data_IF_110782309561
#
_entry.id   IF_110782309561
#
_cell.length_a   1.000
_cell.length_b   1.000
_cell.length_c   1.000
_cell.angle_alpha   90.00
_cell.angle_beta   90.00
_cell.angle_gamma   90.00
#
_symmetry.space_group_name_H-M   'P 1'
#
loop_
_entity.id
_entity.type
_entity.pdbx_description
1 polymer ?
#
# COMPACT_ATOMS: atom_id res chain seq x y z
N UNK A 1 8.70 19.66 4.66
CA UNK A 1 8.42 18.80 3.74
C UNK A 1 9.88 18.25 2.82
N UNK A 2 10.46 19.43 2.48
CA UNK A 2 11.59 19.60 2.04
C UNK A 2 12.79 19.09 2.55
N UNK A 3 13.06 18.81 3.79
CA UNK A 3 13.66 18.04 4.68
C UNK A 3 14.14 17.21 4.92
N UNK A 4 12.67 16.41 4.47
CA UNK A 4 12.44 14.55 4.95
C UNK A 4 13.18 13.90 3.69
N UNK A 5 13.27 14.34 2.37
CA UNK A 5 13.66 13.64 0.78
C UNK A 5 15.33 14.03 1.31
N UNK A 6 15.90 14.98 1.89
CA UNK A 6 17.45 14.94 1.97
C UNK A 6 18.29 13.91 2.85
N UNK A 7 17.54 13.02 3.77
CA UNK A 7 17.99 12.49 4.81
C UNK A 7 18.03 11.15 4.23
N UNK A 8 17.29 10.44 3.55
CA UNK A 8 16.20 8.71 3.61
C UNK A 8 16.81 8.67 2.07
N UNK A 9 18.09 8.52 1.31
CA UNK A 9 18.03 8.47 0.07
C UNK A 9 17.67 6.24 0.00
N UNK A 10 18.25 6.16 1.15
CA UNK A 10 17.89 4.55 1.04
C UNK A 10 16.26 3.89 0.90
N UNK A 11 15.06 4.73 1.76
CA UNK A 11 14.09 4.93 1.20
C UNK A 11 13.18 4.88 -0.13
N UNK A 12 13.93 6.17 -0.76
CA UNK A 12 14.11 6.35 -2.36
C UNK A 12 14.34 4.85 -2.70
N UNK A 13 16.00 4.69 -2.57
CA UNK A 13 15.85 3.67 -3.44
C UNK A 13 15.01 1.96 -3.37
N UNK A 14 15.17 1.64 -1.95
CA UNK A 14 13.84 0.40 -1.72
C UNK A 14 12.54 0.85 -2.73
N UNK A 15 12.01 2.26 -2.23
CA UNK A 15 10.42 2.41 -3.05
C UNK A 15 10.67 2.37 -4.91
N UNK A 16 12.01 2.68 -5.48
CA UNK A 16 12.52 2.66 -6.56
C UNK A 16 12.62 0.79 -7.05
N UNK A 17 13.49 0.43 -6.27
CA UNK A 17 14.07 -1.25 -6.50
C UNK A 17 12.14 -1.82 -6.46
N UNK A 18 11.35 -1.47 -5.58
CA UNK A 18 9.95 -2.32 -5.35
C UNK A 18 9.08 -2.35 -6.39
N UNK A 19 8.64 -0.88 -6.81
CA UNK A 19 8.15 -0.69 -8.27
C UNK A 19 8.35 -1.08 -9.60
N UNK A 20 10.00 -1.15 -9.90
CA UNK A 20 10.83 -1.12 -10.56
C UNK A 20 10.55 -3.14 -10.90
N UNK A 21 10.07 -4.38 -9.50
CA UNK A 21 10.04 -5.28 -9.89
C UNK A 21 8.80 -5.85 -9.96
N UNK A 22 7.60 -4.26 -9.54
CA UNK A 22 6.74 -5.19 -10.29
C UNK A 22 6.36 -4.85 -11.51
N UNK A 23 6.96 -3.66 -12.17
CA UNK A 23 6.62 -3.40 -13.62
C UNK A 23 7.26 -4.52 -14.74
N UNK A 24 8.90 -4.87 -13.77
CA UNK A 24 9.44 -6.40 -14.46
C UNK A 24 8.62 -7.13 -14.31
N UNK A 25 7.89 -7.57 -13.48
CA UNK A 25 6.72 -8.83 -13.10
C UNK A 25 5.72 -8.83 -14.17
N UNK A 26 5.12 -7.34 -14.00
CA UNK A 26 4.19 -7.30 -15.05
C UNK A 26 4.30 -7.29 -16.84
N UNK A 27 5.44 -6.67 -16.89
CA UNK A 27 5.98 -6.81 -18.49
C UNK A 27 6.66 -9.12 -18.64
N UNK A 28 7.28 -9.45 -17.90
CA UNK A 28 7.56 -10.42 -17.96
C UNK A 28 6.10 -11.13 -18.23
N UNK A 29 5.02 -11.21 -17.32
CA UNK A 29 3.97 -11.56 -17.32
C UNK A 29 2.80 -11.13 -18.94
N UNK A 30 3.12 -10.59 -19.23
CA UNK A 30 2.69 -9.76 -20.77
C UNK A 30 3.32 -10.42 -22.07
N UNK A 31 4.60 -10.68 -21.49
CA UNK A 31 5.14 -11.38 -22.52
C UNK A 31 5.46 -13.03 -22.73
N UNK A 32 4.97 -13.67 -21.85
CA UNK A 32 4.52 -15.07 -22.02
C UNK A 32 2.96 -15.13 -22.22
N UNK A 33 2.25 -14.37 -21.31
CA UNK A 33 0.78 -14.65 -22.17
C UNK A 33 0.81 -14.52 -23.82
N UNK A 34 1.35 -13.27 -24.13
CA UNK A 34 1.45 -12.89 -25.62
C UNK A 34 2.26 -14.36 -26.75
N UNK A 35 3.20 -15.17 -25.73
CA UNK A 35 4.08 -16.04 -26.62
C UNK A 35 3.28 -17.56 -26.41
N UNK A 36 2.62 -17.49 -24.86
CA UNK A 36 1.74 -19.13 -24.53
C UNK A 36 0.62 -18.79 -25.73
N UNK A 37 0.07 -17.96 -25.75
CA UNK A 37 -1.82 -18.00 -25.88
C UNK A 37 -1.96 -17.25 -27.59
N UNK A 38 -1.03 -16.70 -28.15
CA UNK A 38 -0.75 -15.96 -29.70
C UNK A 38 0.67 -16.38 -30.01
N UNK A 39 1.36 -17.23 -29.73
CA UNK A 39 2.29 -18.30 -30.30
C UNK A 39 2.15 -19.07 -31.60
N UNK A 40 2.57 -19.45 -32.54
CA UNK A 40 2.45 -20.34 -33.96
C UNK A 40 1.81 -22.15 -32.80
N UNK A 41 1.07 -22.59 -33.13
CA UNK A 41 1.02 -23.88 -32.39
C UNK A 41 2.09 -24.84 -33.26
N UNK A 42 3.44 -24.84 -32.58
CA UNK A 42 4.57 -25.61 -32.98
C UNK A 42 4.13 -26.94 -31.78
N UNK A 43 3.31 -28.09 -32.93
CA UNK A 43 2.77 -29.32 -31.95
C UNK A 43 4.33 -29.83 -32.40
N UNK A 44 4.51 -30.45 -31.18
CA UNK A 44 5.54 -31.32 -31.63
C UNK A 44 5.31 -32.68 -32.29
N UNK A 45 5.88 -32.37 -33.45
CA UNK A 45 5.97 -33.96 -34.63
C UNK A 45 6.14 -35.21 -33.67
N UNK A 46 5.84 -35.98 -33.20
CA UNK A 46 6.02 -37.10 -32.89
C UNK A 46 6.53 -37.98 -34.01
N UNK A 47 7.96 -38.31 -34.11
CA UNK A 47 8.87 -39.21 -35.13
C UNK A 47 8.36 -40.50 -34.61
N UNK A 48 6.70 -41.05 -35.42
CA UNK A 48 6.31 -42.21 -34.57
C UNK A 48 5.02 -42.19 -36.11
N UNK A 49 5.43 -42.71 -36.98
CA UNK A 49 5.22 -43.15 -38.31
C UNK A 49 2.83 -43.50 -38.43
N UNK A 50 2.37 -42.67 -37.49
CA UNK A 50 1.36 -42.36 -37.93
C UNK A 50 0.10 -41.66 -38.02
N UNK A 51 -0.09 -41.57 -39.53
CA UNK A 51 -0.93 -40.56 -40.56
C UNK A 51 -2.35 -40.20 -38.95
N UNK A 52 -2.63 -39.41 -38.42
CA UNK A 52 -3.89 -38.88 -37.54
C UNK A 52 -3.35 -38.38 -35.99
N UNK A 53 -2.79 -36.99 -36.10
CA UNK A 53 -2.60 -36.58 -34.86
C UNK A 53 -4.05 -36.09 -34.56
N UNK A 54 -4.36 -37.03 -33.73
CA UNK A 54 -6.03 -36.02 -32.44
C UNK A 54 -5.71 -34.91 -32.80
N UNK A 55 -6.71 -34.04 -32.67
CA UNK A 55 -6.75 -32.91 -32.50
C UNK A 55 -6.84 -32.53 -30.68
N UNK A 56 -5.61 -31.79 -29.82
CA UNK A 56 -5.07 -31.73 -28.74
C UNK A 56 -6.78 -31.11 -27.93
N UNK A 57 -6.74 -32.20 -26.72
CA UNK A 57 -8.60 -31.95 -26.41
C UNK A 57 -8.31 -30.87 -25.45
N UNK A 58 -9.57 -30.36 -25.49
CA UNK A 58 -10.00 -28.66 -25.01
C UNK A 58 -10.38 -29.35 -23.13
N UNK A 59 -10.26 -28.07 -22.77
CA UNK A 59 -10.44 -28.05 -20.92
C UNK A 59 -11.94 -29.06 -20.58
N UNK A 60 -11.46 -30.29 -19.96
CA UNK A 60 -12.16 -30.87 -19.07
C UNK A 60 -13.60 -30.45 -18.60
N UNK A 61 -14.20 -30.88 -17.92
CA UNK A 61 -15.31 -30.26 -16.89
C UNK A 61 -14.48 -30.31 -15.35
N UNK A 62 -14.00 -31.11 -15.25
CA UNK A 62 -12.81 -31.22 -13.89
C UNK A 62 -11.68 -30.57 -13.95
N UNK A 63 -11.42 -29.87 -14.90
CA UNK A 63 -10.19 -28.70 -14.87
C UNK A 63 -11.16 -27.03 -14.93
N UNK A 64 -12.25 -27.50 -14.98
CA UNK A 64 -13.08 -26.20 -15.04
C UNK A 64 -13.64 -26.31 -13.78
N UNK A 65 -14.19 -27.16 -13.37
CA UNK A 65 -14.23 -26.87 -11.55
C UNK A 65 -13.16 -27.17 -10.64
N UNK A 66 -11.83 -26.65 -10.79
CA UNK A 66 -10.89 -26.53 -10.40
C UNK A 66 -10.47 -25.16 -10.18
N UNK A 67 -10.58 -24.25 -12.18
CA UNK A 67 -10.51 -23.02 -12.31
C UNK A 67 -11.32 -22.14 -11.78
N UNK A 68 -12.53 -22.30 -11.81
CA UNK A 68 -13.42 -21.52 -11.41
C UNK A 68 -13.30 -21.20 -9.86
N UNK A 69 -13.48 -22.16 -9.01
CA UNK A 69 -13.75 -21.61 -7.59
C UNK A 69 -12.01 -20.41 -7.51
N UNK A 70 -10.88 -20.72 -7.82
CA UNK A 70 -9.94 -19.96 -7.98
C UNK A 70 -10.18 -18.54 -8.66
N UNK A 71 -10.36 -18.34 -9.62
CA UNK A 71 -11.14 -17.10 -10.42
C UNK A 71 -12.23 -15.96 -9.53
N UNK A 72 -13.17 -16.74 -9.25
CA UNK A 72 -13.89 -16.42 -8.20
C UNK A 72 -13.34 -15.78 -6.98
N UNK A 73 -12.50 -16.43 -6.02
CA UNK A 73 -11.93 -15.64 -5.17
C UNK A 73 -10.74 -14.57 -5.51
N UNK A 74 -10.34 -14.92 -6.72
CA UNK A 74 -9.36 -13.51 -7.22
C UNK A 74 -10.18 -12.28 -7.48
N UNK A 75 -11.30 -12.59 -7.98
CA UNK A 75 -12.06 -11.59 -8.18
C UNK A 75 -13.19 -11.00 -7.06
N UNK A 76 -12.94 -11.93 -5.96
CA UNK A 76 -13.73 -11.48 -4.75
C UNK A 76 -13.14 -10.65 -4.12
N UNK A 77 -11.93 -11.23 -3.74
CA UNK A 77 -10.62 -10.68 -2.97
C UNK A 77 -10.26 -9.31 -3.52
N UNK A 78 -10.61 -9.07 -4.94
CA UNK A 78 -10.64 -7.57 -5.47
C UNK A 78 -11.54 -6.42 -5.56
N UNK A 79 -12.41 -7.18 -5.35
CA UNK A 79 -13.96 -6.44 -5.34
C UNK A 79 -13.97 -5.82 -3.48
N UNK A 80 -14.01 -7.00 -2.95
CA UNK A 80 -14.39 -6.44 -0.97
C UNK A 80 -12.73 -7.00 -0.99
N UNK A 81 -12.01 -6.62 -0.34
CA UNK A 81 -10.62 -6.94 0.25
C UNK A 81 -10.94 -6.65 1.53
N UNK A 82 -11.80 -5.91 2.13
CA UNK A 82 -12.17 -5.11 3.85
C UNK A 82 -12.30 -6.92 4.48
N UNK A 83 -13.59 -7.30 3.71
CA UNK A 83 -13.83 -9.04 4.21
C UNK A 83 -12.27 -9.78 4.95
N UNK A 84 -11.38 -9.34 4.35
CA UNK A 84 -9.82 -10.23 4.45
C UNK A 84 -8.99 -9.30 5.54
N UNK A 85 -9.24 -8.10 5.69
CA UNK A 85 -8.49 -6.87 6.06
C UNK A 85 -8.77 -6.89 7.41
N UNK A 86 -10.31 -6.70 7.80
CA UNK A 86 -10.72 -7.10 9.11
C UNK A 86 -10.66 -8.38 10.20
N UNK A 87 -10.17 -9.04 9.69
CA UNK A 87 -9.38 -10.50 10.09
C UNK A 87 -8.07 -10.77 10.18
N UNK A 88 -7.45 -9.90 10.11
CA UNK A 88 -6.01 -9.56 10.03
C UNK A 88 -5.81 -8.09 11.05
N UNK A 89 -6.63 -7.41 11.21
CA UNK A 89 -6.61 -6.35 11.97
C UNK A 89 -6.69 -6.84 13.69
N UNK A 90 -7.39 -7.76 14.54
CA UNK A 90 -6.51 -8.25 15.76
C UNK A 90 -5.39 -8.63 15.88
N UNK A 91 -4.48 -9.05 14.70
CA UNK A 91 -3.27 -9.48 15.36
C UNK A 91 -2.24 -8.82 14.72
N UNK A 92 -2.71 -7.47 13.92
CA UNK A 92 -1.76 -6.45 13.45
C UNK A 92 -1.62 -5.63 14.36
N UNK A 93 -2.48 -5.37 15.23
CA UNK A 93 -2.74 -4.83 16.38
C UNK A 93 -1.68 -5.03 18.08
N UNK A 94 -1.72 -6.33 17.91
CA UNK A 94 -0.88 -7.12 18.90
C UNK A 94 0.92 -6.45 18.51
N UNK A 95 0.44 -6.79 17.24
CA UNK A 95 2.17 -6.56 16.46
C UNK A 95 2.77 -4.95 16.48
N UNK A 96 1.86 -4.14 16.21
CA UNK A 96 2.11 -2.39 16.55
C UNK A 96 2.06 -2.66 17.92
N UNK A 97 1.12 -3.23 19.12
CA UNK A 97 1.61 -2.88 20.76
C UNK A 97 2.55 -3.40 20.87
N UNK A 98 3.42 -4.55 20.36
CA UNK A 98 4.42 -4.82 20.77
C UNK A 98 6.27 -4.14 20.25
N UNK A 99 5.86 -3.83 18.92
CA UNK A 99 6.39 -2.69 18.25
C UNK A 99 6.65 -1.23 19.45
N UNK A 100 5.84 -0.59 19.57
CA UNK A 100 5.60 0.51 20.11
C UNK A 100 6.42 0.33 21.37
N UNK A 101 6.43 -0.66 22.39
CA UNK A 101 7.06 -0.73 23.33
C UNK A 101 8.27 -0.10 22.82
N UNK A 102 9.16 -0.85 21.36
CA UNK A 102 10.34 -0.77 21.23
C UNK A 102 10.64 0.59 20.52
N UNK A 103 9.56 1.48 20.43
CA UNK A 103 9.55 2.41 20.00
C UNK A 103 9.60 3.61 21.17
N UNK A 104 11.19 4.86 21.18
CA UNK A 104 11.53 5.55 22.69
C UNK A 104 10.25 6.34 22.39
N UNK A 105 9.62 7.00 23.18
CA UNK A 105 8.52 7.54 23.56
C UNK A 105 8.43 8.80 22.48
N UNK A 106 8.04 8.81 21.53
CA UNK A 106 8.54 10.86 20.89
C UNK A 106 8.06 11.69 21.39
N UNK A 107 9.09 11.98 22.06
CA UNK A 107 9.87 13.39 23.05
C UNK A 107 9.57 14.20 22.05
N UNK A 108 8.80 14.81 21.68
CA UNK A 108 9.06 16.37 20.99
C UNK A 108 9.96 17.36 21.51
N UNK A 109 10.98 17.83 20.54
CA UNK A 109 12.14 18.26 21.43
C UNK A 109 11.81 19.60 22.47
N UNK A 110 12.29 18.97 23.84
CA UNK A 110 11.35 19.89 25.04
C UNK A 110 12.25 21.28 24.65
N UNK A 111 11.59 22.17 24.71
CA UNK A 111 12.13 23.67 24.77
C UNK A 111 13.78 23.67 25.81
N UNK A 112 14.84 23.87 24.87
CA UNK A 112 15.94 24.31 25.12
C UNK A 112 16.82 23.01 25.80
N UNK A 113 16.18 21.86 24.86
CA UNK A 113 16.59 20.83 24.61
C UNK A 113 17.90 20.75 23.45
N UNK A 114 19.23 20.95 24.25
CA UNK A 114 20.73 20.92 22.98
C UNK A 114 20.65 19.51 22.53
N UNK A 115 21.11 19.77 20.72
CA UNK A 115 21.18 18.85 20.20
C UNK A 115 22.43 18.01 20.73
N UNK A 116 22.84 16.70 20.82
CA UNK A 116 24.46 16.81 20.65
C UNK A 116 25.71 17.35 20.24
N UNK A 117 25.34 18.38 18.92
CA UNK A 117 26.23 18.93 18.61
C UNK A 117 26.04 20.90 19.15
N UNK A 118 25.32 20.18 20.83
CA UNK A 118 25.37 21.56 21.39
C UNK A 118 24.80 22.93 20.61
N UNK A 119 23.78 22.68 19.62
CA UNK A 119 22.94 23.64 19.04
C UNK A 119 21.68 23.25 20.15
N UNK A 120 21.38 24.85 20.16
CA UNK A 120 19.66 24.99 21.03
C UNK A 120 18.88 24.55 19.43
N UNK A 121 18.56 24.06 19.50
CA UNK A 121 16.62 23.72 18.78
C UNK A 121 16.08 25.37 19.03
N UNK A 122 16.60 26.16 18.31
CA UNK A 122 15.56 27.80 18.41
C UNK A 122 14.51 27.40 17.36
N UNK A 123 13.68 27.98 18.01
CA UNK A 123 12.32 28.46 17.78
C UNK A 123 12.02 29.18 16.70
N UNK A 124 11.59 28.57 15.15
CA UNK A 124 11.15 29.62 14.47
C UNK A 124 10.28 31.11 15.40
N UNK A 125 10.78 31.84 15.51
CA UNK A 125 10.46 33.48 15.48
C UNK A 125 9.05 33.49 15.12
N UNK A 126 8.23 34.27 16.00
CA UNK A 126 7.20 34.45 15.72
C UNK A 126 6.69 35.37 14.51
N UNK A 127 7.99 36.32 14.32
CA UNK A 127 8.29 37.12 13.03
C UNK A 127 8.00 36.65 11.65
N UNK A 128 8.06 34.74 11.68
CA UNK A 128 8.17 34.25 10.39
C UNK A 128 7.16 33.60 10.47
N UNK A 129 6.13 33.91 11.06
CA UNK A 129 4.45 33.22 11.19
C UNK A 129 3.33 34.35 10.49
N UNK A 130 4.27 35.20 9.62
CA UNK A 130 3.56 35.65 8.87
C UNK A 130 3.24 35.10 7.29
N UNK A 131 4.53 34.20 6.72
CA UNK A 131 4.73 33.79 5.53
C UNK A 131 4.13 32.18 5.78
N UNK A 132 4.23 31.86 6.57
CA UNK A 132 3.47 30.29 6.66
C UNK A 132 1.81 30.60 6.26
N UNK A 133 1.23 31.39 7.10
CA UNK A 133 -0.16 31.94 7.41
C UNK A 133 -0.72 32.11 5.55
N UNK A 134 -0.12 32.10 4.89
CA UNK A 134 -1.05 32.11 3.39
C UNK A 134 -1.00 31.00 2.63
N UNK A 135 -0.33 29.87 2.95
CA UNK A 135 -0.18 28.49 2.55
C UNK A 135 -0.96 27.40 3.11
N UNK A 136 -1.13 27.61 4.79
CA UNK A 136 -2.01 26.98 5.20
C UNK A 136 -3.65 27.23 6.29
N UNK A 137 -4.01 28.09 5.23
CA UNK A 137 -5.26 28.30 6.26
C UNK A 137 -6.51 28.31 5.16
N UNK A 138 -6.71 27.06 3.82
CA UNK A 138 -7.56 26.86 3.09
C UNK A 138 -7.94 25.33 3.16
N UNK A 139 -7.94 24.59 4.29
CA UNK A 139 -7.33 23.09 3.87
C UNK A 139 -8.55 22.44 5.16
N UNK A 140 -8.52 22.57 6.33
CA UNK A 140 -8.69 20.79 7.10
C UNK A 140 -9.24 21.64 8.66
N UNK A 141 -9.63 22.49 9.14
CA UNK A 141 -9.94 22.49 10.52
C UNK A 141 -10.87 23.44 10.65
N UNK A 142 -11.88 24.04 9.86
CA UNK A 142 -13.31 24.12 10.33
C UNK A 142 -14.10 22.92 10.13
N UNK A 143 -14.13 21.94 10.62
CA UNK A 143 -15.14 21.07 10.47
C UNK A 143 -15.36 20.50 12.20
N UNK A 144 -15.48 21.00 13.17
CA UNK A 144 -15.05 20.57 14.49
C UNK A 144 -15.62 21.59 15.76
N UNK A 145 -16.54 22.51 15.64
CA UNK A 145 -16.81 23.65 16.22
C UNK A 145 -18.22 24.12 16.58
N UNK A 146 -19.08 22.82 15.69
CA UNK A 146 -20.53 22.91 15.70
C UNK A 146 -21.03 22.00 16.67
N UNK A 147 -20.31 20.81 17.24
CA UNK A 147 -21.30 19.58 17.86
C UNK A 147 -20.97 20.53 19.63
N UNK A 148 -20.28 20.84 19.95
CA UNK A 148 -20.07 20.89 21.22
C UNK A 148 -21.27 22.19 21.63
N UNK A 149 -21.45 22.87 21.31
CA UNK A 149 -22.86 24.18 21.50
C UNK A 149 -24.26 23.33 21.99
N UNK A 150 -24.55 22.13 21.44
CA UNK A 150 -26.08 21.42 21.41
C UNK A 150 -26.07 20.36 22.49
N UNK A 151 -24.84 20.42 23.50
CA UNK A 151 -24.60 19.06 23.97
C UNK A 151 -25.15 19.18 25.92
N UNK A 152 -25.02 20.62 25.81
CA UNK A 152 -24.45 21.45 27.50
C UNK A 152 -26.34 22.08 27.84
N UNK A 153 -27.11 22.03 26.71
CA UNK A 153 -28.05 23.11 26.94
C UNK A 153 -29.74 21.34 27.26
N UNK A 154 -29.62 20.59 27.28
CA UNK A 154 -30.72 19.64 27.78
C UNK A 154 -30.60 19.35 29.19
N UNK A 155 -29.76 19.52 29.77
CA UNK A 155 -29.50 19.70 31.51
C UNK A 155 -30.36 20.42 32.60
N UNK A 156 -31.05 21.15 32.01
CA UNK A 156 -31.77 21.53 32.88
C UNK A 156 -32.79 21.92 32.23
N UNK A 157 -34.15 21.14 32.57
CA UNK A 157 -35.41 21.40 32.52
C UNK A 157 -36.01 19.72 32.94
#
# INVERSE_FOLDING_TARGET
>A
FQSAWAKGGHYLVAAVLAVGGVVLGAWYMLYLVRRVFFGALVEPKHEGDHEAVEPVRDLRFREWCALTPLVVFIVWIGIYPQFFLSRMQPTLEQIYASACVNEPAYQPPSIGAKTGDGKEVERPTTGDRREFAHETSAGTYLAREDDAATATATIDR
#
